data_IF_165531503205
#
_entry.id   IF_165531503205
#
_cell.length_a   1.000
_cell.length_b   1.000
_cell.length_c   1.000
_cell.angle_alpha   90.00
_cell.angle_beta   90.00
_cell.angle_gamma   90.00
#
_symmetry.space_group_name_H-M   'P 1'
#
loop_
_entity.id
_entity.type
_entity.pdbx_description
1 polymer ?
#
# COMPACT_ATOMS: atom_id res chain seq x y z
N UNK A 1 10.06 1.78 18.17
CA UNK A 1 8.74 3.05 18.47
C UNK A 1 8.50 2.60 19.57
N UNK A 2 7.84 3.71 20.60
CA UNK A 2 7.63 4.14 21.58
C UNK A 2 5.82 5.14 21.79
N UNK A 3 5.58 4.32 22.55
CA UNK A 3 3.94 4.90 22.59
C UNK A 3 3.22 5.25 24.29
N UNK A 4 2.77 6.24 24.49
CA UNK A 4 2.15 6.48 25.77
C UNK A 4 0.66 7.01 25.41
N UNK A 5 -0.56 5.96 25.97
CA UNK A 5 -2.10 6.26 25.61
C UNK A 5 -2.73 6.56 27.29
N UNK A 6 -2.91 7.38 28.05
CA UNK A 6 -3.91 7.80 28.98
C UNK A 6 -5.25 8.10 28.37
N UNK A 7 -6.17 7.24 28.73
CA UNK A 7 -7.47 7.17 29.36
C UNK A 7 -8.19 7.48 30.09
N UNK A 8 -8.93 8.95 30.43
CA UNK A 8 -9.47 8.91 31.88
C UNK A 8 -10.96 9.03 31.65
N UNK A 9 -11.46 8.56 32.51
CA UNK A 9 -13.34 8.32 31.90
C UNK A 9 -13.28 9.27 33.61
N UNK A 10 -14.43 9.98 32.94
CA UNK A 10 -14.95 11.46 34.16
C UNK A 10 -16.50 11.02 34.24
N UNK A 11 -17.02 11.36 34.65
CA UNK A 11 -18.68 11.64 35.04
C UNK A 11 -19.41 12.12 33.80
N UNK A 12 -19.26 12.75 33.38
CA UNK A 12 -19.44 13.73 31.79
C UNK A 12 -19.03 13.50 30.64
N UNK A 13 -17.22 13.46 30.94
CA UNK A 13 -16.58 12.96 29.28
C UNK A 13 -15.84 12.45 29.73
N UNK A 14 -14.93 11.64 28.49
CA UNK A 14 -13.99 11.11 28.56
C UNK A 14 -12.86 11.74 27.69
N UNK A 15 -11.55 11.41 28.39
CA UNK A 15 -10.50 11.86 27.60
C UNK A 15 -9.40 10.77 27.13
N UNK A 16 -9.05 10.95 25.52
CA UNK A 16 -7.52 9.93 25.36
C UNK A 16 -6.62 10.87 24.88
N UNK A 17 -5.19 10.63 25.36
CA UNK A 17 -4.45 11.38 24.88
C UNK A 17 -3.45 10.31 24.89
N UNK A 18 -3.14 10.23 23.08
CA UNK A 18 -1.82 9.68 22.76
C UNK A 18 -0.48 10.33 22.47
N UNK A 19 1.10 9.99 22.87
CA UNK A 19 1.84 10.55 22.15
C UNK A 19 2.50 9.37 22.07
N UNK A 20 3.62 9.68 20.74
CA UNK A 20 4.04 8.47 19.73
C UNK A 20 5.41 9.15 19.52
N UNK A 21 6.55 8.26 18.95
CA UNK A 21 7.84 8.71 18.30
C UNK A 21 8.08 7.16 17.98
N UNK A 22 8.32 7.20 16.40
CA UNK A 22 8.58 6.05 15.85
C UNK A 22 10.17 6.28 15.06
N UNK A 23 10.97 5.42 14.89
CA UNK A 23 12.61 5.86 14.13
C UNK A 23 12.31 4.24 13.12
N UNK A 24 12.43 4.57 12.33
CA UNK A 24 12.73 3.60 11.01
C UNK A 24 13.58 3.51 10.30
N UNK A 25 14.80 2.38 9.86
CA UNK A 25 16.11 2.42 9.07
C UNK A 25 15.37 1.31 8.23
N UNK A 26 15.83 1.76 6.83
CA UNK A 26 15.42 0.71 5.82
C UNK A 26 16.53 1.23 4.95
N UNK A 27 17.57 -0.13 4.55
CA UNK A 27 18.26 -0.18 3.16
C UNK A 27 17.82 -1.30 2.42
N UNK A 28 17.38 -0.52 1.69
CA UNK A 28 16.98 -1.44 -0.11
C UNK A 28 18.44 -1.61 -1.19
N UNK A 29 18.67 -3.00 -1.04
CA UNK A 29 19.73 -3.11 -1.91
C UNK A 29 19.37 -3.83 -2.83
N UNK A 30 19.57 -3.45 -4.11
CA UNK A 30 19.29 -3.95 -5.13
C UNK A 30 20.39 -3.90 -6.66
N UNK A 31 20.00 -4.74 -7.67
CA UNK A 31 20.54 -4.27 -8.82
C UNK A 31 20.32 -2.88 -8.77
N UNK A 32 20.80 -1.71 -9.88
CA UNK A 32 20.69 -0.96 -10.60
C UNK A 32 20.77 -0.56 -11.88
N UNK A 33 22.02 -0.92 -12.39
CA UNK A 33 22.95 -0.97 -13.70
C UNK A 33 23.67 -1.95 -13.73
N UNK A 34 23.74 -2.43 -15.70
CA UNK A 34 25.32 -3.19 -15.90
C UNK A 34 26.29 -2.76 -16.56
N UNK A 35 27.31 -2.78 -16.35
CA UNK A 35 27.97 -1.93 -17.69
C UNK A 35 28.82 -2.77 -18.09
N UNK A 36 28.82 -3.07 -19.37
CA UNK A 36 29.04 -4.09 -20.43
C UNK A 36 30.10 -2.34 -21.35
N UNK A 37 30.82 -3.29 -20.94
CA UNK A 37 32.40 -2.18 -21.76
C UNK A 37 32.65 -2.73 -23.00
N UNK A 38 32.02 -3.22 -23.66
CA UNK A 38 32.01 -3.42 -24.94
C UNK A 38 31.76 -2.98 -26.44
N UNK A 39 30.85 -2.10 -26.06
CA UNK A 39 29.96 -1.64 -27.30
C UNK A 39 29.42 -0.10 -27.33
N UNK A 40 29.40 0.71 -26.19
CA UNK A 40 29.28 1.71 -26.08
C UNK A 40 29.59 2.74 -24.62
N UNK A 41 30.00 2.28 -23.77
CA UNK A 41 31.02 2.99 -22.66
C UNK A 41 29.22 3.59 -21.54
N UNK A 42 28.62 3.07 -21.39
CA UNK A 42 26.82 3.78 -20.98
C UNK A 42 26.96 2.50 -20.28
N UNK A 43 26.16 2.64 -19.22
CA UNK A 43 25.96 1.79 -17.90
C UNK A 43 24.32 1.76 -18.42
N UNK A 44 23.95 0.27 -18.73
CA UNK A 44 22.45 0.09 -18.91
C UNK A 44 21.85 0.36 -17.78
N UNK A 45 20.77 1.17 -17.31
CA UNK A 45 19.17 0.82 -16.19
C UNK A 45 19.20 -0.54 -16.32
N UNK A 46 18.52 -1.48 -15.21
CA UNK A 46 18.19 -3.06 -15.31
C UNK A 46 16.91 -2.89 -16.04
N UNK A 47 16.05 -1.21 -16.29
CA UNK A 47 14.68 -1.68 -16.74
C UNK A 47 15.04 -1.87 -18.13
N UNK A 48 16.06 -0.94 -18.77
CA UNK A 48 16.47 -0.60 -20.18
C UNK A 48 17.25 -2.24 -20.49
N UNK A 49 17.82 -2.86 -19.93
CA UNK A 49 18.37 -4.11 -20.23
C UNK A 49 17.21 -5.54 -20.22
N UNK A 50 16.10 -4.93 -19.10
CA UNK A 50 15.04 -6.04 -19.12
C UNK A 50 14.03 -5.74 -20.81
N UNK A 51 13.58 -4.44 -20.92
CA UNK A 51 13.18 -3.80 -22.29
C UNK A 51 13.69 -4.24 -23.38
N UNK A 52 14.87 -4.38 -23.70
CA UNK A 52 15.99 -4.88 -24.75
C UNK A 52 15.94 -5.94 -25.28
N UNK A 53 15.52 -6.94 -23.80
CA UNK A 53 16.04 -8.45 -23.78
C UNK A 53 14.11 -8.68 -24.14
N UNK A 54 13.30 -8.13 -23.84
CA UNK A 54 12.07 -8.30 -24.42
C UNK A 54 11.43 -7.95 -25.73
N UNK A 55 12.49 -6.66 -26.56
CA UNK A 55 12.43 -6.15 -27.62
C UNK A 55 13.15 -7.25 -28.62
N UNK A 56 13.83 -8.18 -27.75
CA UNK A 56 14.76 -9.40 -28.87
C UNK A 56 16.25 -9.27 -28.96
N UNK A 57 16.67 -8.29 -28.01
CA UNK A 57 18.23 -8.16 -28.09
C UNK A 57 18.54 -9.42 -27.50
N UNK A 58 19.82 -10.12 -28.30
CA UNK A 58 20.19 -11.50 -27.74
C UNK A 58 21.13 -11.15 -27.06
N UNK A 59 21.92 -10.01 -26.76
CA UNK A 59 23.15 -9.07 -25.55
C UNK A 59 22.18 -9.13 -24.59
N UNK A 60 21.56 -8.50 -24.47
CA UNK A 60 20.67 -8.04 -23.02
C UNK A 60 20.21 -9.27 -22.54
N UNK A 61 19.72 -10.34 -23.09
CA UNK A 61 19.12 -11.41 -23.00
C UNK A 61 20.54 -12.30 -22.51
N UNK A 62 21.31 -12.43 -23.21
CA UNK A 62 22.61 -12.83 -22.78
C UNK A 62 23.35 -13.01 -20.91
N UNK A 63 22.97 -11.33 -21.13
CA UNK A 63 23.47 -10.71 -19.94
C UNK A 63 22.56 -11.14 -18.41
N UNK A 64 21.52 -11.05 -18.75
CA UNK A 64 20.32 -11.80 -17.83
C UNK A 64 20.48 -12.71 -17.52
N UNK A 65 21.18 -13.77 -18.75
CA UNK A 65 21.26 -15.30 -18.28
C UNK A 65 21.91 -15.81 -17.58
N UNK A 66 22.81 -14.58 -17.45
CA UNK A 66 24.33 -15.00 -16.91
C UNK A 66 25.49 -15.51 -17.68
N UNK A 67 25.18 -15.26 -18.98
CA UNK A 67 25.91 -16.07 -20.04
C UNK A 67 27.20 -14.53 -20.74
N UNK A 68 27.34 -13.94 -20.41
CA UNK A 68 28.05 -12.47 -20.52
C UNK A 68 28.64 -11.90 -19.26
N UNK A 69 30.16 -11.64 -19.25
CA UNK A 69 30.88 -11.10 -18.51
C UNK A 69 30.21 -9.43 -18.41
N UNK A 70 30.30 -9.15 -17.29
CA UNK A 70 29.37 -7.88 -16.89
C UNK A 70 29.66 -7.19 -15.76
N UNK A 71 30.02 -5.73 -15.07
CA UNK A 71 30.51 -5.40 -14.29
C UNK A 71 28.43 -5.19 -13.63
N UNK A 72 27.99 -5.35 -12.59
CA UNK A 72 26.65 -5.10 -11.74
C UNK A 72 27.16 -3.99 -10.79
N UNK A 73 26.14 -3.65 -10.34
CA UNK A 73 26.05 -2.29 -10.04
C UNK A 73 25.12 -2.30 -9.06
N UNK A 74 25.30 -2.16 -7.83
CA UNK A 74 24.17 -2.98 -6.90
C UNK A 74 23.94 -1.32 -6.20
N UNK A 75 22.76 -1.07 -5.91
CA UNK A 75 22.37 0.15 -5.27
C UNK A 75 22.01 0.10 -3.42
N UNK A 76 22.46 0.78 -2.58
CA UNK A 76 21.63 1.36 -0.95
C UNK A 76 20.75 2.31 -1.10
N UNK A 77 19.22 2.30 -1.59
CA UNK A 77 18.80 3.18 -0.61
C UNK A 77 18.29 3.11 0.50
N UNK A 78 19.46 3.92 1.23
CA UNK A 78 19.14 3.71 2.80
C UNK A 78 18.62 5.28 2.85
N UNK A 79 17.32 4.89 4.38
CA UNK A 79 16.39 5.45 4.26
C UNK A 79 16.15 5.63 5.61
N UNK A 80 16.78 6.89 6.59
CA UNK A 80 16.19 6.73 7.65
C UNK A 80 14.67 7.62 7.86
N UNK A 81 13.91 7.45 8.87
CA UNK A 81 12.31 7.83 8.69
C UNK A 81 12.20 8.52 10.41
N UNK A 82 11.65 9.68 10.48
CA UNK A 82 11.03 9.61 11.76
C UNK A 82 9.98 10.05 11.68
N UNK A 83 8.24 9.76 12.92
CA UNK A 83 7.36 10.54 13.00
C UNK A 83 7.05 10.46 14.13
N UNK A 84 6.97 11.44 14.70
CA UNK A 84 6.54 11.61 16.56
C UNK A 84 5.44 12.58 16.56
N UNK A 85 4.44 12.99 17.71
CA UNK A 85 3.22 13.49 17.97
C UNK A 85 2.65 13.18 19.06
N UNK A 86 1.03 14.00 18.86
CA UNK A 86 0.78 13.77 19.89
C UNK A 86 -0.78 14.24 19.36
N UNK A 87 -1.85 13.75 19.76
CA UNK A 87 -3.21 13.44 19.74
C UNK A 87 -3.93 13.38 20.93
N UNK A 88 -4.62 14.83 21.40
CA UNK A 88 -6.07 14.83 22.20
C UNK A 88 -7.08 14.70 22.34
N UNK A 89 -8.44 13.51 22.50
CA UNK A 89 -9.64 13.81 22.47
C UNK A 89 -10.55 13.81 23.52
N UNK A 90 -11.68 14.69 23.09
CA UNK A 90 -12.64 14.37 24.52
C UNK A 90 -13.85 13.93 24.10
N UNK A 91 -14.49 13.08 24.56
CA UNK A 91 -16.08 12.61 24.15
C UNK A 91 -16.79 12.82 25.42
N UNK A 92 -18.12 13.18 25.03
CA UNK A 92 -19.08 13.69 25.89
C UNK A 92 -20.62 13.08 25.14
N UNK A 93 -21.19 12.77 26.09
CA UNK A 93 -22.81 12.32 25.48
C UNK A 93 -23.76 13.64 25.83
N UNK A 94 -24.50 14.26 25.16
CA UNK A 94 -25.35 15.67 25.58
C UNK A 94 -26.53 15.06 25.09
N UNK A 95 -27.94 14.42 25.56
CA UNK A 95 -28.87 14.14 25.21
C UNK A 95 -28.66 13.47 23.82
N UNK A 96 -29.17 13.69 23.23
CA UNK A 96 -29.51 12.56 21.99
C UNK A 96 -27.52 12.82 21.07
N UNK A 97 -26.69 13.39 21.49
CA UNK A 97 -25.19 14.05 21.04
C UNK A 97 -24.49 13.01 21.63
N UNK A 98 -23.40 12.47 20.97
CA UNK A 98 -22.10 12.01 21.46
C UNK A 98 -21.05 12.37 20.50
N UNK A 99 -20.55 13.51 20.84
CA UNK A 99 -19.43 14.66 20.94
C UNK A 99 -18.58 14.04 20.55
N UNK A 100 -17.54 13.97 19.77
CA UNK A 100 -16.16 14.20 20.37
C UNK A 100 -15.60 14.99 19.25
N UNK A 101 -14.24 15.74 19.49
CA UNK A 101 -13.44 16.90 19.92
C UNK A 101 -12.09 16.47 19.65
N UNK A 102 -11.14 16.65 18.98
CA UNK A 102 -9.76 15.93 18.67
C UNK A 102 -9.04 17.41 18.04
N UNK A 103 -7.76 17.00 18.96
CA UNK A 103 -6.75 18.14 18.75
C UNK A 103 -5.26 17.04 18.22
N UNK A 104 -5.18 17.24 16.74
CA UNK A 104 -3.41 16.79 16.73
C UNK A 104 -2.36 17.35 16.12
N UNK A 105 -1.09 17.36 16.32
CA UNK A 105 0.16 17.70 16.37
C UNK A 105 0.89 16.87 15.77
N UNK A 106 1.89 16.58 14.84
CA UNK A 106 2.70 15.50 14.49
C UNK A 106 3.88 16.21 13.47
N UNK A 107 4.88 15.78 13.44
CA UNK A 107 6.28 15.96 12.64
C UNK A 107 6.43 14.64 12.30
N UNK A 108 6.96 14.45 10.81
CA UNK A 108 7.68 13.35 10.61
C UNK A 108 8.97 13.98 9.50
N UNK A 109 9.75 13.27 9.03
CA UNK A 109 10.72 13.23 8.50
C UNK A 109 11.08 12.01 7.28
N UNK A 110 11.93 12.08 5.88
CA UNK A 110 12.60 11.26 5.17
C UNK A 110 14.24 11.85 5.16
N UNK A 111 14.96 11.00 5.78
CA UNK A 111 16.05 11.13 5.33
C UNK A 111 16.58 10.24 4.20
N UNK A 112 17.24 10.27 2.87
CA UNK A 112 17.19 9.66 2.00
C UNK A 112 18.72 9.72 1.62
N UNK A 113 19.76 9.07 1.50
CA UNK A 113 21.10 8.95 0.58
C UNK A 113 21.28 7.55 0.36
N UNK A 114 21.89 7.63 -1.02
CA UNK A 114 22.34 6.10 -1.71
C UNK A 114 23.61 6.31 -1.73
N UNK A 115 23.57 4.73 -1.89
CA UNK A 115 25.15 4.36 -1.99
C UNK A 115 25.41 2.92 -3.24
N UNK A 116 26.59 2.79 -3.62
CA UNK A 116 27.12 2.05 -4.19
C UNK A 116 28.08 0.76 -4.46
N UNK A 117 27.59 -0.33 -4.63
CA UNK A 117 28.70 -1.40 -4.79
C UNK A 117 29.06 -1.97 -6.01
N UNK A 118 29.96 -2.76 -6.24
CA UNK A 118 30.08 -3.55 -7.69
C UNK A 118 30.14 -5.03 -7.26
N UNK A 119 29.88 -6.04 -8.20
CA UNK A 119 30.31 -7.06 -8.54
C UNK A 119 30.12 -7.71 -9.95
N UNK A 120 31.66 -8.20 -10.16
CA UNK A 120 31.59 -8.67 -11.61
C UNK A 120 31.24 -9.99 -11.62
N UNK A 121 30.25 -10.26 -12.95
CA UNK A 121 29.51 -11.52 -13.50
C UNK A 121 30.33 -12.01 -14.87
N UNK A 122 30.47 -13.44 -14.46
CA UNK A 122 31.74 -13.83 -15.21
C UNK A 122 30.63 -14.45 -16.39
N UNK A 123 31.01 -15.20 -17.45
CA UNK A 123 30.35 -15.32 -18.71
C UNK A 123 29.86 -17.25 -18.27
N UNK A 124 29.73 -18.09 -16.69
CA UNK A 124 29.00 -18.77 -16.48
C UNK A 124 28.18 -18.30 -14.93
N UNK A 125 27.93 -17.01 -15.24
CA UNK A 125 26.87 -16.70 -14.13
C UNK A 125 27.55 -16.26 -12.67
N UNK A 126 28.66 -16.79 -12.49
CA UNK A 126 29.21 -16.77 -11.02
C UNK A 126 29.68 -15.23 -11.00
N UNK A 127 29.10 -14.63 -9.72
CA UNK A 127 29.72 -13.79 -8.98
C UNK A 127 30.77 -13.10 -8.05
N UNK A 128 31.71 -12.25 -8.25
CA UNK A 128 32.80 -11.67 -7.23
C UNK A 128 31.98 -11.45 -6.81
N UNK A 129 33.01 -11.39 -5.20
CA UNK A 129 32.47 -10.40 -3.93
C UNK A 129 32.11 -8.87 -4.00
N UNK A 130 31.37 -8.47 -3.67
CA UNK A 130 31.35 -6.81 -3.56
C UNK A 130 32.34 -6.05 -3.14
N UNK A 131 32.45 -5.09 -4.03
CA UNK A 131 33.53 -4.08 -3.57
C UNK A 131 33.01 -2.85 -4.16
N UNK A 132 34.60 -1.66 -3.86
CA UNK A 132 33.98 -0.39 -4.63
C UNK A 132 32.84 0.35 -3.46
N UNK A 133 32.88 -0.04 -2.73
CA UNK A 133 31.79 0.72 -1.65
C UNK A 133 32.25 2.14 -1.75
N UNK A 134 31.17 3.28 -2.28
CA UNK A 134 31.11 4.35 -2.22
C UNK A 134 30.21 4.59 -1.68
N UNK A 135 30.68 5.01 -0.14
CA UNK A 135 29.57 5.25 0.97
C UNK A 135 28.41 6.43 0.69
N UNK A 136 27.97 6.37 1.73
CA UNK A 136 26.81 7.23 1.86
C UNK A 136 26.54 8.79 1.81
N UNK A 137 26.26 8.96 0.38
CA UNK A 137 26.51 10.42 0.02
C UNK A 137 26.62 9.95 -1.69
N UNK A 138 26.88 9.00 -2.18
CA UNK A 138 26.78 9.38 -3.82
C UNK A 138 26.09 10.04 -4.24
N UNK A 139 24.89 9.49 -4.11
CA UNK A 139 23.16 10.06 -4.86
C UNK A 139 22.20 10.46 -3.98
N UNK A 140 20.86 11.28 -4.24
CA UNK A 140 20.02 11.09 -3.77
C UNK A 140 20.04 12.23 -2.13
N UNK A 141 21.02 12.76 -1.73
CA UNK A 141 20.97 13.16 -0.79
C UNK A 141 19.92 14.36 -0.20
N UNK A 142 18.76 13.66 0.12
CA UNK A 142 17.72 14.47 0.16
C UNK A 142 17.23 14.66 1.85
N UNK A 143 16.33 15.63 2.57
CA UNK A 143 15.56 15.47 3.80
C UNK A 143 14.01 15.91 3.46
N UNK A 144 13.53 15.09 3.28
CA UNK A 144 12.11 15.41 3.48
C UNK A 144 11.55 15.92 4.95
N UNK A 145 10.99 17.19 4.87
CA UNK A 145 9.95 17.29 6.65
C UNK A 145 8.84 17.61 6.63
N UNK A 146 7.83 17.01 7.41
CA UNK A 146 6.75 17.57 7.31
C UNK A 146 6.39 18.15 8.57
N UNK A 147 5.39 19.23 9.17
CA UNK A 147 4.64 19.42 10.68
C UNK A 147 3.00 19.44 10.10
N UNK A 148 2.34 19.10 10.71
CA UNK A 148 0.88 19.09 10.60
C UNK A 148 0.15 19.31 12.07
N UNK A 149 -0.89 20.22 12.48
CA UNK A 149 -1.83 20.17 13.46
C UNK A 149 -3.31 20.40 12.88
N UNK A 150 -3.81 19.38 13.27
CA UNK A 150 -5.28 19.34 13.10
C UNK A 150 -6.39 18.91 13.75
N UNK A 151 -7.46 19.68 13.83
CA UNK A 151 -8.70 19.91 14.86
C UNK A 151 -9.63 19.01 14.22
N UNK A 152 -10.74 18.30 14.73
CA UNK A 152 -11.49 17.78 14.47
C UNK A 152 -13.05 17.87 15.05
N UNK A 153 -14.24 17.92 14.49
CA UNK A 153 -15.36 17.43 15.33
C UNK A 153 -16.09 16.61 14.83
N UNK A 154 -17.01 15.66 15.90
CA UNK A 154 -17.39 14.61 15.38
C UNK A 154 -18.67 14.83 15.99
N UNK A 155 -20.22 14.41 15.82
CA UNK A 155 -20.76 14.64 16.12
C UNK A 155 -22.01 13.44 16.11
N UNK A 156 -22.64 12.28 16.54
CA UNK A 156 -23.48 11.36 16.33
C UNK A 156 -24.45 11.56 17.12
N UNK A 157 -25.84 11.74 16.33
CA UNK A 157 -26.94 12.09 16.83
C UNK A 157 -27.60 11.10 16.58
N UNK A 158 -28.42 10.69 18.31
CA UNK A 158 -29.39 9.19 18.28
C UNK A 158 -30.53 9.66 18.19
N UNK A 159 -31.67 9.10 17.32
CA UNK A 159 -33.21 9.24 17.33
C UNK A 159 -33.76 7.90 17.20
N UNK A 160 -33.02 7.13 18.23
CA UNK A 160 -33.52 5.74 18.22
C UNK A 160 -33.33 4.84 16.91
N UNK A 161 -34.05 4.34 16.44
CA UNK A 161 -33.32 4.01 15.18
C UNK A 161 -32.54 3.96 14.02
N UNK A 162 -32.66 5.67 14.30
CA UNK A 162 -32.01 6.42 13.47
C UNK A 162 -30.87 7.16 14.27
N UNK A 163 -29.37 6.38 13.75
CA UNK A 163 -28.49 7.50 14.01
C UNK A 163 -27.78 8.09 12.94
N UNK A 164 -27.93 9.70 12.96
CA UNK A 164 -26.96 10.38 12.17
C UNK A 164 -25.64 11.13 12.77
N UNK A 165 -24.53 10.37 12.13
CA UNK A 165 -23.02 10.96 12.07
C UNK A 165 -22.62 12.37 11.14
N UNK A 166 -22.40 12.91 12.20
CA UNK A 166 -21.64 14.55 11.22
C UNK A 166 -19.96 14.89 11.50
N UNK A 167 -19.44 14.92 10.68
CA UNK A 167 -17.50 15.07 10.87
C UNK A 167 -17.29 16.33 10.05
N UNK A 168 -16.44 17.07 10.67
CA UNK A 168 -15.39 17.97 10.28
C UNK A 168 -14.04 17.94 10.84
N UNK A 169 -12.98 18.24 9.72
CA UNK A 169 -11.22 17.91 10.28
C UNK A 169 -10.73 19.50 9.62
N UNK A 170 -9.97 20.00 10.04
CA UNK A 170 -9.31 21.59 9.42
C UNK A 170 -7.94 20.60 10.32
N UNK A 171 -7.21 20.72 8.83
CA UNK A 171 -5.45 20.28 8.88
C UNK A 171 -4.12 21.39 7.89
N UNK A 172 -3.49 22.27 9.05
CA UNK A 172 -2.58 22.73 8.33
C UNK A 172 -1.54 22.31 8.33
N UNK A 173 -0.74 22.42 7.32
CA UNK A 173 0.32 21.53 6.67
C UNK A 173 1.61 22.17 6.56
N UNK A 174 2.23 22.12 7.26
CA UNK A 174 4.01 22.67 6.32
C UNK A 174 4.57 21.72 5.79
N UNK A 175 5.42 21.89 4.62
CA UNK A 175 6.40 20.50 4.23
C UNK A 175 7.55 21.22 4.16
N UNK A 176 8.82 20.70 3.88
CA UNK A 176 10.41 21.22 3.54
C UNK A 176 10.94 20.36 2.81
N UNK A 177 11.44 20.44 1.48
CA UNK A 177 12.19 19.21 0.55
C UNK A 177 13.69 19.94 0.21
N UNK A 178 14.79 19.47 1.44
CA UNK A 178 15.99 19.57 0.88
C UNK A 178 16.94 18.88 0.06
N UNK A 179 17.62 19.29 -0.86
CA UNK A 179 18.40 18.13 -1.37
C UNK A 179 20.05 19.23 -1.30
N UNK A 180 20.92 18.07 -0.98
CA UNK A 180 22.38 18.77 -1.30
C UNK A 180 22.80 18.04 -2.57
N UNK A 181 24.15 18.46 -3.34
CA UNK A 181 24.47 18.02 -4.08
C UNK A 181 25.70 16.74 -4.09
N UNK A 182 24.93 16.11 -4.74
CA UNK A 182 25.84 14.20 -4.98
C UNK A 182 27.44 14.85 -4.66
N UNK A 183 28.11 13.30 -3.65
CA UNK A 183 29.67 14.41 -3.63
C UNK A 183 30.27 12.84 -4.08
N UNK A 184 31.35 12.88 -4.76
CA UNK A 184 31.91 11.40 -5.32
C UNK A 184 33.01 11.51 -4.16
N UNK A 185 33.72 10.69 -3.43
CA UNK A 185 34.75 10.48 -3.38
C UNK A 185 35.17 9.04 -1.98
N UNK A 186 36.21 8.65 -1.60
CA UNK A 186 36.18 7.40 -0.53
C UNK A 186 36.00 7.65 0.88
N UNK A 187 35.73 8.96 0.98
CA UNK A 187 35.45 9.41 2.69
C UNK A 187 34.45 9.93 2.80
N UNK A 188 33.14 9.37 2.41
CA UNK A 188 32.16 10.67 2.55
C UNK A 188 31.29 10.07 3.60
N UNK A 189 32.01 10.98 4.40
CA UNK A 189 30.36 11.39 5.94
C UNK A 189 29.32 11.88 5.16
N UNK A 190 28.03 11.63 5.72
CA UNK A 190 27.07 12.97 5.41
C UNK A 190 27.11 13.63 5.31
N UNK A 191 27.20 14.93 4.92
CA UNK A 191 27.84 16.38 4.88
C UNK A 191 26.32 17.15 4.36
N UNK A 192 25.45 17.61 5.86
CA UNK A 192 24.15 18.34 5.81
C UNK A 192 24.64 19.63 6.01
N UNK A 193 26.05 20.05 6.10
CA UNK A 193 26.61 21.42 6.65
C UNK A 193 25.88 22.48 5.55
N UNK A 194 25.19 23.66 6.13
CA UNK A 194 24.97 25.25 5.46
C UNK A 194 23.25 24.41 4.86
N UNK A 195 23.09 25.42 4.14
CA UNK A 195 22.22 25.56 3.12
C UNK A 195 22.20 24.58 1.70
N UNK A 196 21.19 23.63 1.81
CA UNK A 196 21.25 22.71 0.66
C UNK A 196 21.49 23.83 -0.58
N UNK A 197 22.29 23.04 -1.38
CA UNK A 197 22.71 23.94 -2.62
C UNK A 197 22.34 23.19 -3.69
N UNK A 198 21.24 22.19 -3.53
CA UNK A 198 20.28 21.88 -5.27
C UNK A 198 18.98 22.33 -5.05
N UNK A 199 18.97 22.20 -3.84
CA UNK A 199 16.84 22.22 -3.79
C UNK A 199 16.80 22.92 -2.43
N UNK A 200 16.22 23.94 -2.22
CA UNK A 200 15.53 23.82 -0.95
C UNK A 200 14.35 24.66 -1.09
N UNK A 201 13.10 24.20 -0.73
CA UNK A 201 11.78 23.91 -1.00
C UNK A 201 10.68 24.00 -0.08
N UNK A 202 9.79 25.34 -0.01
CA UNK A 202 8.63 25.07 1.20
C UNK A 202 7.51 25.49 0.76
N UNK A 203 6.17 24.41 1.26
CA UNK A 203 5.03 24.37 1.01
C UNK A 203 4.43 24.56 2.45
N UNK A 204 3.40 25.30 2.59
CA UNK A 204 2.19 25.67 3.34
C UNK A 204 0.88 25.49 2.75
N UNK A 205 0.44 24.78 2.94
CA UNK A 205 -1.25 24.05 2.84
C UNK A 205 -2.14 23.88 3.98
N UNK A 206 -3.32 24.57 3.99
CA UNK A 206 -4.13 24.14 4.71
C UNK A 206 -5.77 23.56 3.65
N UNK A 207 -6.35 22.52 4.74
CA UNK A 207 -7.48 21.60 4.32
C UNK A 207 -8.51 21.89 4.96
N UNK A 208 -9.71 21.40 4.75
CA UNK A 208 -10.87 20.44 5.61
C UNK A 208 -11.48 19.85 4.35
N UNK A 209 -11.75 19.09 5.53
CA UNK A 209 -12.41 17.67 4.98
C UNK A 209 -13.99 17.49 5.65
N UNK A 210 -15.00 16.88 5.26
CA UNK A 210 -16.10 16.87 5.67
C UNK A 210 -16.89 15.41 5.84
N UNK A 211 -17.76 14.80 6.49
CA UNK A 211 -18.43 13.95 6.35
C UNK A 211 -19.85 13.88 6.96
N UNK A 212 -20.65 13.06 6.43
CA UNK A 212 -22.04 12.83 6.55
C UNK A 212 -22.32 10.82 6.46
N UNK A 213 -22.76 10.67 8.04
CA UNK A 213 -23.45 9.42 7.91
C UNK A 213 -24.59 9.23 8.24
N UNK A 214 -25.32 8.03 8.02
CA UNK A 214 -26.39 7.15 8.23
C UNK A 214 -26.70 6.37 8.83
N UNK A 215 -27.24 5.61 9.95
CA UNK A 215 -27.29 4.29 10.27
C UNK A 215 -28.89 4.22 10.40
N UNK A 216 -29.50 3.56 10.08
CA UNK A 216 -31.22 3.02 10.14
C UNK A 216 -31.44 1.62 10.76
N UNK A 217 -32.15 1.46 11.80
CA UNK A 217 -32.41 -0.19 12.28
C UNK A 217 -33.95 -0.26 11.86
N UNK A 218 -33.48 -1.34 10.48
CA UNK A 218 -34.84 -1.56 9.94
C UNK A 218 -35.76 -2.42 10.81
N UNK A 219 -35.06 -3.37 11.53
CA UNK A 219 -35.31 -3.98 12.58
C UNK A 219 -34.40 -4.83 13.29
N UNK A 220 -34.38 -6.08 14.12
CA UNK A 220 -33.31 -6.48 14.93
C UNK A 220 -32.06 -6.67 14.58
N UNK A 221 -32.35 -7.30 13.13
CA UNK A 221 -31.19 -8.15 12.03
C UNK A 221 -30.97 -7.16 11.52
N UNK A 222 -30.96 -5.97 10.81
CA UNK A 222 -31.10 -5.30 9.57
C UNK A 222 -30.61 -4.00 10.01
N UNK A 223 -29.60 -3.53 9.18
CA UNK A 223 -29.51 -1.98 9.08
C UNK A 223 -28.95 -1.40 7.97
N UNK A 224 -29.58 -0.50 7.43
CA UNK A 224 -28.92 0.41 6.51
C UNK A 224 -28.22 1.67 7.21
N UNK A 225 -27.23 1.48 6.14
CA UNK A 225 -26.16 2.67 6.28
C UNK A 225 -25.99 3.29 5.02
N UNK A 226 -26.20 4.40 4.88
CA UNK A 226 -25.03 6.00 3.88
C UNK A 226 -24.78 6.85 4.56
N UNK A 227 -23.49 6.72 3.95
CA UNK A 227 -22.15 7.78 4.02
C UNK A 227 -21.91 8.25 2.99
N UNK A 228 -21.45 9.81 2.99
CA UNK A 228 -20.51 10.86 2.43
C UNK A 228 -19.26 10.86 3.31
N UNK A 229 -18.04 10.58 2.59
CA UNK A 229 -16.86 11.73 3.07
C UNK A 229 -15.95 11.99 2.48
N UNK A 230 -15.17 13.06 2.35
CA UNK A 230 -14.29 13.87 1.79
C UNK A 230 -12.91 13.25 2.06
N UNK A 231 -12.03 12.85 1.17
CA UNK A 231 -10.83 12.13 1.11
C UNK A 231 -9.83 13.49 1.17
N UNK A 232 -8.17 13.80 1.58
CA UNK A 232 -7.34 14.60 0.92
C UNK A 232 -5.73 13.62 1.32
N UNK A 233 -5.29 13.62 0.45
CA UNK A 233 -3.74 13.29 0.66
C UNK A 233 -2.82 14.55 0.17
N UNK A 234 -2.19 15.17 1.42
CA UNK A 234 -1.06 15.93 0.99
C UNK A 234 0.39 15.55 -0.01
N UNK A 235 0.10 16.35 -1.05
CA UNK A 235 1.09 16.78 -2.04
C UNK A 235 2.31 17.52 -2.17
N UNK A 236 3.43 17.45 -1.98
CA UNK A 236 4.13 18.31 -1.89
C UNK A 236 4.55 19.57 -3.05
N UNK A 237 4.06 20.56 -2.83
CA UNK A 237 3.85 21.66 -3.88
C UNK A 237 3.00 21.78 -5.19
N UNK A 238 2.13 20.96 -4.90
CA UNK A 238 0.68 20.82 -5.74
C UNK A 238 -0.16 20.76 -5.42
N UNK A 239 -1.38 20.51 -5.47
CA UNK A 239 -2.82 20.73 -5.07
C UNK A 239 -2.77 19.31 -4.12
N UNK A 240 -3.41 19.29 -3.26
CA UNK A 240 -3.53 17.51 -2.56
C UNK A 240 -4.40 16.71 -3.43
N UNK A 241 -4.23 15.41 -3.50
CA UNK A 241 -5.08 14.68 -4.07
C UNK A 241 -6.69 15.32 -3.12
N UNK A 242 -7.23 14.66 -3.72
CA UNK A 242 -9.04 14.79 -2.95
C UNK A 242 -9.51 13.52 -3.43
N UNK A 243 -10.56 13.25 -2.49
CA UNK A 243 -11.95 12.36 -2.71
C UNK A 243 -12.87 12.36 -2.03
N UNK A 244 -13.73 12.04 -3.12
CA UNK A 244 -15.08 12.60 -2.78
C UNK A 244 -15.58 10.81 -2.78
N UNK A 245 -16.45 10.06 -1.15
CA UNK A 245 -16.50 8.84 -1.02
C UNK A 245 -17.86 8.82 -0.94
N UNK A 246 -18.66 8.14 -1.07
CA UNK A 246 -20.00 8.06 -1.00
C UNK A 246 -20.13 6.41 -0.83
N UNK A 247 -21.53 5.40 0.30
CA UNK A 247 -21.36 4.61 0.36
C UNK A 247 -22.78 4.29 0.70
N UNK A 248 -23.59 3.28 0.23
CA UNK A 248 -24.83 3.20 0.54
C UNK A 248 -24.80 1.51 0.38
N UNK A 249 -25.17 1.46 1.49
CA UNK A 249 -25.68 -0.49 1.98
C UNK A 249 -26.56 -1.01 2.88
N UNK A 250 -26.28 -2.23 3.47
CA UNK A 250 -27.03 -3.15 4.28
C UNK A 250 -26.08 -4.04 5.02
N UNK A 251 -26.38 -4.05 6.44
CA UNK A 251 -26.00 -5.07 7.10
C UNK A 251 -27.06 -6.00 7.70
N UNK A 252 -26.92 -7.16 7.20
CA UNK A 252 -27.99 -7.93 8.36
C UNK A 252 -27.10 -9.14 8.99
N UNK A 253 -27.46 -9.53 10.32
CA UNK A 253 -26.44 -10.12 11.72
C UNK A 253 -27.83 -10.88 12.36
N UNK A 254 -27.07 -12.51 12.43
CA UNK A 254 -27.92 -13.30 13.41
C UNK A 254 -26.73 -13.99 14.25
N UNK A 255 -27.38 -14.66 15.22
CA UNK A 255 -26.25 -15.58 15.82
C UNK A 255 -25.51 -16.17 15.16
N UNK A 256 -25.45 -17.12 14.01
CA UNK A 256 -25.13 -17.72 12.93
C UNK A 256 -24.85 -17.38 11.50
N UNK A 257 -25.18 -16.02 11.55
CA UNK A 257 -25.12 -15.14 10.03
C UNK A 257 -24.71 -13.77 10.16
N UNK A 258 -23.67 -13.33 9.71
CA UNK A 258 -23.75 -11.95 9.17
C UNK A 258 -23.14 -12.07 7.79
N UNK A 259 -23.85 -10.77 7.02
CA UNK A 259 -23.88 -10.54 5.60
C UNK A 259 -23.90 -8.85 5.79
N UNK A 260 -22.98 -8.17 4.76
CA UNK A 260 -22.77 -7.21 4.65
C UNK A 260 -23.10 -6.79 2.85
N UNK A 261 -23.58 -5.82 2.45
CA UNK A 261 -23.37 -5.18 0.65
C UNK A 261 -23.44 -3.77 0.65
N UNK A 262 -22.61 -3.34 0.06
CA UNK A 262 -22.57 -1.91 -0.22
C UNK A 262 -22.26 -1.71 -1.48
N UNK A 263 -22.75 -0.51 -2.17
CA UNK A 263 -22.29 0.13 -3.51
C UNK A 263 -21.50 1.44 -2.93
N UNK A 264 -20.29 1.50 -3.10
CA UNK A 264 -19.46 3.06 -3.16
C UNK A 264 -19.19 3.27 -4.76
N UNK A 265 -18.96 4.96 -4.71
CA UNK A 265 -18.47 5.69 -5.35
C UNK A 265 -17.36 6.47 -4.99
N UNK A 266 -16.24 6.58 -5.59
CA UNK A 266 -15.44 7.54 -5.06
C UNK A 266 -14.92 8.18 -6.27
N UNK A 267 -14.79 9.98 -6.46
CA UNK A 267 -14.46 10.69 -7.29
C UNK A 267 -13.48 11.37 -6.70
N UNK A 268 -12.01 10.99 -7.80
CA UNK A 268 -10.92 11.63 -7.57
C UNK A 268 -10.23 12.76 -8.57
N UNK A 269 -9.68 13.79 -8.06
CA UNK A 269 -9.52 14.60 -8.56
C UNK A 269 -7.86 14.98 -7.90
N UNK A 270 -7.58 16.08 -8.33
CA UNK A 270 -5.77 16.31 -8.71
C UNK A 270 -4.76 14.44 -8.59
N UNK A 271 -5.38 13.79 -8.89
CA UNK A 271 -4.55 12.55 -8.88
C UNK A 271 -3.35 12.88 -9.19
N UNK A 272 -2.04 12.54 -8.44
CA UNK A 272 -0.66 12.73 -8.54
C UNK A 272 0.06 11.83 -8.33
N UNK A 273 1.35 12.22 -9.13
CA UNK A 273 2.35 10.65 -9.21
C UNK A 273 3.89 11.44 -8.78
N UNK A 274 4.29 10.85 -8.50
CA UNK A 274 5.85 11.42 -7.85
C UNK A 274 6.46 10.39 -8.45
N UNK A 275 7.92 10.90 -9.14
CA UNK A 275 8.53 10.78 -10.14
C UNK A 275 9.46 9.94 -9.63
N UNK A 276 8.95 8.70 -9.73
CA UNK A 276 10.85 7.73 -8.87
C UNK A 276 11.09 6.73 -9.86
N UNK A 277 12.08 6.39 -9.52
CA UNK A 277 13.01 5.33 -10.58
C UNK A 277 12.37 4.00 -10.20
N UNK A 278 10.88 3.88 -9.81
CA UNK A 278 10.37 2.45 -9.23
C UNK A 278 9.42 2.94 -10.30
N UNK A 279 9.09 3.64 -11.12
CA UNK A 279 7.73 3.90 -12.04
C UNK A 279 7.82 3.02 -12.92
N UNK A 280 9.12 2.70 -13.13
CA UNK A 280 9.14 2.36 -14.63
C UNK A 280 9.28 3.42 -16.04
N UNK A 281 9.01 4.39 -15.38
CA UNK A 281 8.69 5.83 -16.87
C UNK A 281 10.16 5.96 -16.65
N UNK A 282 10.23 6.94 -18.05
CA UNK A 282 11.78 7.60 -18.35
C UNK A 282 11.66 9.48 -17.23
N UNK A 283 10.93 9.24 -16.19
CA UNK A 283 10.98 10.95 -15.58
C UNK A 283 12.23 11.08 -14.91
N UNK A 284 13.04 12.07 -14.68
CA UNK A 284 14.07 12.53 -14.39
C UNK A 284 13.68 12.57 -12.47
N UNK A 285 14.21 11.89 -11.99
CA UNK A 285 13.74 11.93 -10.44
C UNK A 285 14.59 13.39 -10.13
N UNK A 286 15.34 13.56 -10.75
CA UNK A 286 15.82 15.37 -9.68
C UNK A 286 14.94 16.60 -10.20
N UNK A 287 14.10 16.43 -11.30
CA UNK A 287 13.07 17.34 -11.37
C UNK A 287 12.34 17.07 -10.47
N UNK A 288 11.77 16.29 -9.66
CA UNK A 288 10.83 15.45 -8.64
C UNK A 288 9.35 16.05 -9.49
N UNK A 289 9.16 15.86 -10.31
CA UNK A 289 8.18 16.55 -11.01
C UNK A 289 6.47 15.96 -10.04
N UNK A 290 5.70 16.73 -9.36
CA UNK A 290 4.71 16.04 -8.93
C UNK A 290 3.88 16.57 -10.10
N UNK A 291 3.35 15.44 -10.74
CA UNK A 291 2.46 15.46 -12.09
C UNK A 291 0.95 15.26 -10.78
N UNK A 292 0.34 16.78 -11.18
CA UNK A 292 -1.07 16.79 -10.15
C UNK A 292 -2.20 17.51 -11.68
N UNK A 293 -3.29 16.72 -11.63
CA UNK A 293 -4.40 17.32 -12.21
C UNK A 293 -5.35 15.77 -12.96
N UNK A 294 -4.86 14.67 -13.09
CA UNK A 294 -5.35 13.25 -13.14
C UNK A 294 -7.08 13.77 -12.40
N UNK A 295 -8.32 13.01 -13.18
CA UNK A 295 -9.45 13.22 -12.28
C UNK A 295 -9.84 11.47 -12.70
N UNK A 296 -10.35 10.70 -12.14
CA UNK A 296 -10.88 9.26 -12.11
C UNK A 296 -12.23 9.01 -11.04
N UNK A 297 -13.06 8.41 -11.87
CA UNK A 297 -14.09 7.59 -10.89
C UNK A 297 -13.75 6.53 -10.74
N UNK A 298 -13.92 5.83 -9.21
CA UNK A 298 -14.26 4.53 -9.18
C UNK A 298 -15.05 3.81 -8.40
N UNK A 299 -15.87 2.84 -8.97
CA UNK A 299 -17.20 2.67 -8.08
C UNK A 299 -17.82 1.49 -7.75
N UNK A 300 -18.11 0.70 -7.30
CA UNK A 300 -18.80 -0.68 -7.68
C UNK A 300 -19.96 -1.82 -6.52
N UNK A 301 -19.58 -3.03 -5.77
CA UNK A 301 -20.55 -3.13 -4.84
C UNK A 301 -19.23 -4.34 -4.25
N UNK A 302 -19.50 -4.13 -2.99
CA UNK A 302 -18.68 -4.97 -2.12
C UNK A 302 -19.87 -6.13 -1.59
N UNK A 303 -19.50 -7.33 -1.83
CA UNK A 303 -20.45 -8.47 -0.76
C UNK A 303 -19.39 -8.86 0.14
N UNK A 304 -19.44 -9.39 1.62
CA UNK A 304 -19.37 -9.87 2.34
C UNK A 304 -20.26 -10.74 3.29
N UNK A 305 -19.91 -11.91 3.71
CA UNK A 305 -20.69 -12.98 4.31
C UNK A 305 -20.43 -13.96 5.58
N UNK A 306 -20.52 -14.50 6.29
CA UNK A 306 -20.04 -15.70 7.00
C UNK A 306 -21.07 -16.06 7.60
N UNK A 307 -21.27 -17.29 7.71
CA UNK A 307 -22.22 -18.53 7.88
C UNK A 307 -21.56 -19.64 8.85
N UNK A 308 -22.13 -19.79 10.09
CA UNK A 308 -21.63 -21.66 10.75
C UNK A 308 -22.62 -22.11 10.46
N UNK A 309 -22.49 -23.34 10.25
CA UNK A 309 -23.52 -24.24 9.97
C UNK A 309 -23.13 -25.55 11.22
N UNK A 310 -24.13 -26.00 11.53
CA UNK A 310 -23.68 -26.88 12.99
C UNK A 310 -23.97 -28.39 12.80
N UNK A 311 -23.10 -29.22 12.90
CA UNK A 311 -23.28 -30.74 12.48
C UNK A 311 -23.44 -31.43 13.83
N UNK A 312 -23.48 -32.54 13.89
CA UNK A 312 -23.30 -33.31 15.03
C UNK A 312 -21.65 -33.54 15.23
N UNK A 313 -21.14 -32.88 16.09
CA UNK A 313 -19.80 -33.36 16.33
C UNK A 313 -19.11 -32.53 15.52
N UNK A 314 -19.43 -31.43 14.46
CA UNK A 314 -18.43 -30.95 13.32
C UNK A 314 -19.61 -29.30 12.97
N UNK A 315 -18.61 -28.23 13.37
CA UNK A 315 -19.04 -26.87 12.41
C UNK A 315 -18.66 -27.04 11.72
N UNK A 316 -19.13 -25.84 10.60
CA UNK A 316 -18.74 -25.67 9.07
C UNK A 316 -18.94 -24.47 8.87
N UNK A 317 -17.82 -23.29 9.50
CA UNK A 317 -17.87 -22.11 9.34
C UNK A 317 -17.36 -21.88 7.48
N UNK A 318 -18.27 -20.84 7.06
CA UNK A 318 -18.05 -20.67 5.90
C UNK A 318 -18.03 -18.68 5.55
N UNK A 319 -16.83 -18.37 4.72
CA UNK A 319 -16.73 -16.84 4.66
C UNK A 319 -16.74 -16.69 3.32
N UNK A 320 -16.78 -15.37 3.03
CA UNK A 320 -17.13 -15.15 1.46
C UNK A 320 -17.03 -13.54 1.48
N UNK A 321 -15.88 -13.12 0.84
CA UNK A 321 -15.56 -11.46 0.58
C UNK A 321 -15.95 -11.50 -1.49
N UNK A 322 -16.40 -10.45 -1.77
CA UNK A 322 -16.68 -10.66 -2.93
C UNK A 322 -17.03 -8.82 -3.54
N UNK A 323 -15.92 -8.50 -4.34
CA UNK A 323 -15.29 -6.73 -4.86
C UNK A 323 -16.12 -7.15 -6.33
N UNK A 324 -16.72 -6.37 -6.79
CA UNK A 324 -16.99 -6.06 -8.25
C UNK A 324 -16.53 -4.25 -8.29
N UNK A 325 -15.65 -3.93 -8.86
CA UNK A 325 -15.05 -2.64 -9.29
C UNK A 325 -15.14 -2.02 -10.90
N UNK A 326 -15.32 -0.94 -11.21
CA UNK A 326 -15.53 -0.17 -12.37
C UNK A 326 -14.44 0.89 -12.04
N UNK A 327 -13.64 1.02 -12.55
CA UNK A 327 -12.86 2.22 -12.25
C UNK A 327 -12.36 3.17 -14.07
N UNK A 328 -12.41 4.20 -13.96
CA UNK A 328 -11.99 5.11 -15.15
C UNK A 328 -11.58 6.66 -15.34
N UNK A 329 -10.28 6.87 -15.89
CA UNK A 329 -10.23 7.65 -15.99
C UNK A 329 -11.05 9.03 -16.56
N UNK A 330 -11.06 10.43 -15.96
CA UNK A 330 -12.50 11.39 -16.41
C UNK A 330 -11.60 12.08 -17.84
N UNK A 331 -10.17 12.28 -17.52
CA UNK A 331 -9.16 13.25 -18.44
C UNK A 331 -8.17 12.49 -19.01
N UNK A 332 -7.76 13.21 -20.17
CA UNK A 332 -6.49 12.58 -20.80
C UNK A 332 -5.45 13.38 -20.01
N UNK A 333 -4.24 12.39 -19.73
CA UNK A 333 -3.08 13.24 -19.61
C UNK A 333 -1.87 12.07 -20.02
N UNK A 334 -0.76 12.93 -19.83
CA UNK A 334 0.36 12.23 -19.99
C UNK A 334 1.03 11.94 -18.59
N UNK A 335 1.01 11.01 -17.75
CA UNK A 335 1.68 10.71 -16.52
C UNK A 335 2.64 9.70 -16.66
N UNK A 336 3.70 10.01 -15.70
CA UNK A 336 4.75 9.64 -15.46
C UNK A 336 4.59 7.92 -15.18
N UNK A 337 3.58 8.11 -14.20
CA UNK A 337 2.94 6.91 -13.41
C UNK A 337 2.41 5.83 -14.34
N UNK A 338 1.01 6.58 -14.66
CA UNK A 338 -0.17 5.63 -15.39
C UNK A 338 0.54 5.52 -16.65
N UNK A 339 1.44 6.28 -17.44
CA UNK A 339 1.73 6.32 -19.02
C UNK A 339 0.79 7.52 -19.67
N UNK A 340 0.51 6.82 -20.77
CA UNK A 340 -0.28 8.39 -21.64
C UNK A 340 -1.77 7.79 -21.23
N UNK A 341 -2.57 8.46 -20.85
CA UNK A 341 -3.64 8.11 -20.18
C UNK A 341 -4.57 8.66 -21.35
N UNK A 342 -5.53 7.95 -21.72
CA UNK A 342 -6.81 8.49 -22.22
C UNK A 342 -7.99 8.61 -21.55
N UNK A 343 -8.87 9.80 -21.16
CA UNK A 343 -10.17 9.43 -20.84
C UNK A 343 -10.68 8.03 -21.51
N UNK A 344 -11.35 7.44 -20.40
CA UNK A 344 -11.82 6.52 -20.04
C UNK A 344 -11.44 5.28 -20.23
N UNK A 345 -10.02 5.27 -19.74
CA UNK A 345 -9.14 4.18 -19.77
C UNK A 345 -9.37 3.58 -18.65
N UNK A 346 -9.08 2.51 -18.05
CA UNK A 346 -8.88 1.82 -16.47
C UNK A 346 -7.62 2.35 -15.56
N UNK A 347 -8.31 2.03 -14.36
CA UNK A 347 -7.29 2.52 -13.42
C UNK A 347 -5.94 1.43 -13.30
N UNK A 348 -4.70 1.48 -13.19
CA UNK A 348 -4.10 -0.01 -13.55
C UNK A 348 -3.94 -0.34 -12.01
N UNK A 349 -3.55 -1.98 -11.94
CA UNK A 349 -3.83 -2.34 -10.74
C UNK A 349 -4.93 -2.85 -10.03
N UNK A 350 -6.24 -1.95 -10.88
CA UNK A 350 -7.96 -2.55 -10.12
C UNK A 350 -8.43 -3.63 -11.03
N UNK A 351 -8.45 -4.59 -10.50
CA UNK A 351 -9.29 -5.85 -11.13
C UNK A 351 -10.21 -5.66 -10.90
N UNK A 352 -11.03 -6.34 -12.07
CA UNK A 352 -12.65 -5.53 -12.44
C UNK A 352 -13.54 -6.54 -11.13
N UNK A 353 -12.91 -7.48 -11.03
CA UNK A 353 -13.27 -8.37 -9.65
C UNK A 353 -12.25 -9.16 -9.04
N UNK A 354 -12.59 -9.35 -7.35
CA UNK A 354 -11.92 -9.97 -6.45
C UNK A 354 -13.02 -10.73 -5.82
N UNK A 355 -12.27 -12.01 -5.47
CA UNK A 355 -12.78 -13.00 -4.54
C UNK A 355 -12.17 -14.01 -3.44
N UNK A 356 -12.48 -13.82 -2.55
CA UNK A 356 -12.50 -14.42 -1.56
C UNK A 356 -13.42 -15.86 -1.05
N UNK A 357 -13.11 -16.96 -0.96
CA UNK A 357 -14.21 -17.69 -0.23
C UNK A 357 -13.36 -18.87 0.48
N UNK A 358 -13.63 -18.96 1.90
CA UNK A 358 -13.20 -19.62 2.94
C UNK A 358 -14.27 -20.84 3.08
N UNK A 359 -14.15 -22.14 3.27
CA UNK A 359 -14.67 -23.20 3.69
C UNK A 359 -14.07 -23.77 4.70
N UNK A 360 -14.41 -24.05 5.62
CA UNK A 360 -13.59 -24.84 7.01
C UNK A 360 -14.88 -25.68 7.97
N UNK A 361 -14.32 -26.40 8.68
CA UNK A 361 -14.61 -27.23 9.69
C UNK A 361 -13.98 -27.37 11.17
N UNK A 362 -14.92 -27.54 11.96
CA UNK A 362 -13.78 -27.75 12.93
C UNK A 362 -14.96 -28.61 14.14
N UNK A 363 -13.80 -29.90 14.24
CA UNK A 363 -14.56 -30.93 15.03
C UNK A 363 -14.51 -31.19 16.26
N UNK A 364 -15.45 -31.42 16.85
CA UNK A 364 -15.24 -31.96 18.56
C UNK A 364 -13.85 -32.75 19.17
N UNK A 365 -13.23 -33.30 17.97
CA UNK A 365 -12.03 -34.42 18.34
C UNK A 365 -10.99 -33.32 18.06
N UNK A 366 -11.01 -32.45 18.01
CA UNK A 366 -10.13 -31.24 17.63
C UNK A 366 -8.91 -31.23 16.52
N UNK A 367 -9.62 -31.80 15.69
CA UNK A 367 -9.59 -31.70 14.44
C UNK A 367 -10.46 -30.57 13.10
N UNK A 368 -9.92 -29.80 12.69
CA UNK A 368 -10.08 -28.65 12.18
C UNK A 368 -9.29 -28.26 10.63
N UNK A 369 -9.79 -27.49 10.14
CA UNK A 369 -9.18 -26.74 8.48
C UNK A 369 -9.87 -26.10 7.54
N UNK A 370 -9.31 -25.15 6.65
CA UNK A 370 -10.06 -24.57 5.79
C UNK A 370 -9.38 -24.88 4.45
N UNK A 371 -10.48 -24.96 3.99
CA UNK A 371 -10.00 -24.83 2.31
C UNK A 371 -9.90 -22.91 1.90
N UNK A 372 -9.21 -22.53 1.22
CA UNK A 372 -9.10 -20.71 1.14
C UNK A 372 -9.18 -20.93 -0.58
N UNK A 373 -10.26 -19.94 -1.77
CA UNK A 373 -10.36 -20.02 -2.71
C UNK A 373 -10.44 -18.50 -2.83
N UNK A 374 -8.90 -18.10 -3.90
CA UNK A 374 -9.05 -16.29 -3.68
C UNK A 374 -8.35 -16.39 -5.57
N UNK A 375 -9.84 -15.65 -6.14
CA UNK A 375 -9.77 -15.89 -7.51
C UNK A 375 -9.80 -14.49 -8.00
N UNK A 376 -9.06 -13.22 -8.45
CA UNK A 376 -8.53 -12.28 -9.12
C UNK A 376 -8.94 -12.31 -10.43
N UNK A 377 -9.59 -11.32 -10.96
CA UNK A 377 -10.08 -10.64 -12.11
C UNK A 377 -8.90 -10.29 -13.11
N UNK A 378 -8.95 -9.76 -14.02
CA UNK A 378 -7.86 -9.41 -15.22
C UNK A 378 -7.53 -8.10 -14.62
N UNK A 379 -6.40 -7.00 -14.97
CA UNK A 379 -6.32 -5.73 -14.87
C UNK A 379 -4.85 -5.14 -15.61
N UNK A 380 -4.94 -3.98 -16.01
CA UNK A 380 -3.95 -3.71 -16.31
C UNK A 380 -2.60 -2.81 -15.25
N UNK A 381 -1.51 -3.17 -15.99
CA UNK A 381 -0.38 -2.89 -15.28
C UNK A 381 0.10 -1.06 -15.50
N UNK A 382 -0.73 -0.45 -16.57
CA UNK A 382 -0.67 1.00 -16.91
C UNK A 382 -1.67 1.12 -17.92
N UNK A 383 -1.71 1.95 -17.96
CA UNK A 383 -3.73 2.86 -18.36
C UNK A 383 -3.86 2.27 -19.75
N UNK A 384 -3.16 2.88 -20.69
CA UNK A 384 -2.55 2.09 -22.07
C UNK A 384 -2.91 0.91 -22.14
N UNK A 385 -3.45 -0.08 -21.51
CA UNK A 385 -3.68 -1.42 -21.70
C UNK A 385 -2.75 -2.21 -23.39
N UNK A 386 -1.90 -2.21 -23.43
CA UNK A 386 -1.44 -3.54 -23.94
C UNK A 386 -1.28 -4.50 -23.96
N UNK A 387 -0.73 -5.51 -25.01
CA UNK A 387 -1.16 -7.30 -24.51
C UNK A 387 0.31 -7.80 -23.62
N UNK A 388 1.17 -6.55 -23.44
CA UNK A 388 2.57 -6.84 -22.03
C UNK A 388 1.89 -6.48 -21.06
N UNK A 389 0.92 -5.29 -20.97
CA UNK A 389 0.51 -4.76 -19.66
C UNK A 389 -0.40 -5.54 -19.15
N UNK A 390 -1.66 -6.66 -19.52
CA UNK A 390 -2.22 -7.44 -19.25
C UNK A 390 -1.62 -8.26 -18.07
N UNK A 391 -2.44 -7.88 -16.76
CA UNK A 391 -2.66 -9.25 -16.01
C UNK A 391 -3.25 -10.38 -16.03
N UNK A 392 -3.09 -11.20 -16.18
CA UNK A 392 -4.61 -12.29 -16.58
C UNK A 392 -5.05 -12.39 -15.08
N UNK A 393 -6.15 -12.88 -15.38
CA UNK A 393 -7.75 -13.42 -14.04
C UNK A 393 -6.42 -14.55 -13.65
N UNK A 394 -6.39 -15.00 -12.10
CA UNK A 394 -6.20 -16.06 -11.60
C UNK A 394 -6.75 -16.33 -10.44
N UNK A 395 -6.76 -17.63 -9.80
CA UNK A 395 -7.16 -18.65 -9.07
C UNK A 395 -6.17 -18.84 -8.00
N UNK A 396 -6.18 -18.92 -6.93
CA UNK A 396 -5.10 -19.27 -5.90
C UNK A 396 -6.19 -20.10 -4.95
N UNK A 397 -5.42 -21.41 -4.52
CA UNK A 397 -6.04 -22.19 -3.80
C UNK A 397 -5.01 -23.02 -2.24
N UNK A 398 -5.25 -22.68 -1.60
CA UNK A 398 -4.60 -22.91 -0.19
C UNK A 398 -5.70 -24.18 0.78
N UNK A 399 -4.74 -24.69 1.37
CA UNK A 399 -5.56 -25.53 1.97
C UNK A 399 -4.26 -25.95 3.84
N UNK A 400 -5.52 -25.76 5.21
CA UNK A 400 -4.85 -25.55 5.96
C UNK A 400 -5.42 -26.84 7.03
N UNK A 401 -5.19 -27.02 7.88
CA UNK A 401 -5.11 -28.10 8.72
C UNK A 401 -4.65 -27.92 9.83
N UNK A 402 -5.05 -28.39 11.01
CA UNK A 402 -5.16 -28.63 12.37
C UNK A 402 -5.10 -29.48 13.27
N UNK A 403 -4.58 -30.08 13.93
CA UNK A 403 -5.08 -31.21 14.79
C UNK A 403 -4.80 -30.59 16.21
N UNK A 404 -5.73 -30.78 17.21
CA UNK A 404 -5.12 -30.62 18.61
C UNK A 404 -4.88 -31.82 19.01
N UNK A 405 -3.64 -31.69 19.62
CA UNK A 405 -3.21 -33.77 20.73
C UNK A 405 -3.75 -33.34 21.91
N UNK A 406 -3.77 -32.26 22.47
CA UNK A 406 -4.24 -32.10 23.96
C UNK A 406 -4.29 -30.46 24.06
N UNK A 407 -4.43 -30.16 25.16
CA UNK A 407 -4.62 -28.35 25.59
C UNK A 407 -3.43 -27.80 25.46
N UNK A 408 -2.54 -28.27 25.68
CA UNK A 408 -1.42 -27.48 25.27
C UNK A 408 -0.45 -27.62 24.08
N UNK A 409 -0.96 -28.68 23.22
CA UNK A 409 -0.49 -29.08 21.97
C UNK A 409 -0.97 -29.35 20.66
N UNK A 410 -0.81 -28.55 19.44
CA UNK A 410 -1.80 -28.87 18.12
C UNK A 410 -0.07 -29.25 17.27
N UNK A 411 -0.67 -29.86 15.95
CA UNK A 411 0.33 -30.30 14.86
C UNK A 411 -0.63 -29.56 13.93
N UNK A 412 0.00 -29.22 12.74
CA UNK A 412 -0.73 -28.03 11.36
C UNK A 412 0.09 -28.15 10.39
N UNK A 413 -0.68 -28.51 9.37
CA UNK A 413 0.00 -28.37 8.07
C UNK A 413 -0.70 -27.21 6.98
N UNK A 414 -0.08 -26.34 6.21
CA UNK A 414 -0.48 -25.42 5.34
C UNK A 414 0.30 -25.62 4.09
N UNK A 415 -0.50 -25.80 3.23
CA UNK A 415 -0.43 -25.44 1.71
C UNK A 415 -0.65 -24.47 1.11
N UNK A 416 0.20 -23.89 0.60
CA UNK A 416 -0.18 -22.74 -0.31
C UNK A 416 -0.19 -22.90 -1.90
N UNK A 417 -1.18 -22.47 -2.60
CA UNK A 417 -1.10 -22.72 -4.01
C UNK A 417 -1.01 -23.72 -4.28
N UNK A 418 -1.81 -24.64 -3.92
CA UNK A 418 -1.95 -26.33 -4.20
C UNK A 418 -2.04 -26.84 -5.35
N UNK A 419 -2.19 -25.52 -6.49
CA UNK A 419 -2.40 -25.89 -7.63
C UNK A 419 -1.59 -25.85 -8.37
N UNK A 420 0.32 -25.45 -8.18
CA UNK A 420 0.79 -24.79 -8.67
C UNK A 420 1.00 -23.97 -10.07
N UNK A 421 0.21 -23.20 -10.22
CA UNK A 421 -0.06 -22.07 -10.97
C UNK A 421 0.85 -21.16 -10.86
N UNK A 422 1.44 -20.83 -12.06
CA UNK A 422 2.51 -19.57 -12.06
C UNK A 422 2.05 -18.42 -13.24
N UNK A 423 1.30 -17.56 -12.19
CA UNK A 423 0.90 -16.48 -12.76
C UNK A 423 1.65 -15.05 -12.41
N UNK A 424 1.77 -14.05 -13.38
CA UNK A 424 2.54 -13.07 -13.10
C UNK A 424 0.98 -11.71 -12.50
N UNK A 425 2.07 -11.41 -11.22
CA UNK A 425 0.77 -10.27 -10.39
C UNK A 425 0.82 -9.07 -10.53
N UNK A 426 2.30 -8.75 -11.19
CA UNK A 426 2.57 -7.72 -11.11
C UNK A 426 3.76 -6.98 -11.67
N UNK A 427 3.94 -5.72 -12.59
CA UNK A 427 4.78 -5.52 -13.49
C UNK A 427 5.44 -4.38 -13.05
N UNK A 428 5.34 -3.95 -11.33
CA UNK A 428 5.94 -2.81 -10.72
C UNK A 428 7.00 -3.19 -9.63
N UNK A 429 8.30 -2.59 -9.48
CA UNK A 429 8.39 -1.30 -10.09
C UNK A 429 9.27 -0.91 -11.04
N UNK A 430 9.26 -2.07 -11.85
CA UNK A 430 10.31 -2.44 -13.25
C UNK A 430 9.36 -2.76 -14.21
N UNK A 431 9.74 -2.87 -15.70
CA UNK A 431 9.36 -3.60 -16.71
C UNK A 431 9.23 -4.90 -16.30
N UNK A 432 9.96 -5.58 -15.65
CA UNK A 432 9.82 -7.26 -15.21
C UNK A 432 8.98 -7.73 -14.51
N UNK A 433 8.60 -8.89 -14.96
CA UNK A 433 7.48 -9.48 -13.86
C UNK A 433 7.90 -9.85 -12.52
N UNK A 434 6.74 -10.00 -11.89
CA UNK A 434 6.78 -10.43 -10.80
C UNK A 434 5.52 -11.91 -10.26
N UNK A 435 6.01 -12.64 -10.26
CA UNK A 435 5.57 -14.09 -10.11
C UNK A 435 4.49 -14.32 -9.12
N UNK A 436 3.45 -15.17 -9.08
CA UNK A 436 2.94 -15.28 -8.09
C UNK A 436 3.93 -16.83 -6.88
N UNK A 437 3.52 -17.06 -5.58
CA UNK A 437 4.47 -17.43 -5.04
C UNK A 437 4.41 -19.09 -5.37
N UNK A 438 5.32 -19.59 -5.74
CA UNK A 438 4.52 -21.51 -5.79
C UNK A 438 4.31 -21.73 -4.74
N UNK A 439 4.07 -23.31 -5.70
CA UNK A 439 3.44 -24.03 -3.82
C UNK A 439 4.30 -24.33 -2.68
N UNK A 440 3.71 -24.14 -1.95
CA UNK A 440 4.84 -24.32 -0.37
C UNK A 440 3.78 -24.76 0.66
N UNK A 441 4.50 -26.11 0.82
CA UNK A 441 4.23 -26.70 2.24
C UNK A 441 5.07 -26.65 3.39
N UNK A 442 4.19 -26.18 4.25
CA UNK A 442 4.86 -26.22 5.69
C UNK A 442 3.95 -26.86 6.84
N UNK A 443 4.67 -27.57 7.49
CA UNK A 443 4.44 -28.49 8.59
C UNK A 443 4.98 -27.63 10.05
N UNK A 444 4.22 -27.57 10.93
CA UNK A 444 5.01 -27.26 12.62
C UNK A 444 3.82 -27.79 13.76
N UNK A 445 4.22 -27.22 14.67
CA UNK A 445 3.95 -27.56 15.90
C UNK A 445 3.56 -26.70 16.41
N UNK A 446 2.60 -26.30 17.72
CA UNK A 446 2.67 -25.16 18.79
C UNK A 446 2.24 -25.90 20.00
N UNK A 447 3.28 -25.49 21.14
CA UNK A 447 3.21 -25.86 22.31
C UNK A 447 3.08 -24.49 23.35
N UNK A 448 1.85 -24.51 24.29
CA UNK A 448 1.74 -23.68 25.12
C UNK A 448 2.40 -23.93 26.58
N UNK A 449 3.27 -23.46 27.53
CA UNK A 449 3.71 -23.70 28.76
C UNK A 449 2.83 -23.48 29.69
#
# INVERSE_FOLDING_TARGET
>A
QTSLTYVGNFDNFDVVFTSWQNDYHRDWFKVSDFNNDSEHGERDDINELISDANNGSANAQAILDGELAVEIEYKHNNRFYTNEGYQFNISTQIGIHDLTVGYRDMEDSESRVQAHEYADQAADGSLSALYGYIGLNNSNNRLRESSATSYYLEDTMDFGKLALTVGYRSEDYDQRHRRWSDRAGPNLTLVRTGEADNRDTFAKNDHTTSSVGATYELNDNVVLVAGFHEGMTPMFGAEPEKADNMELGMRYSNDTTNIEAFYFSSEYSNLSAECTQVTGVACDPAESAVFSGGEADVSGLEVSGSWIFEGEGVSYPIALSYTSTDSEFQNSSDSDYFGTVAAGDELPYIPDTSMTLVAGFVADNGLSGNLRLIDIGSSCSIATCGAYNILESHTIVDLNLRKALNDSMDVYIILENITDDENIISRAPSEGARSQKPRTMKIGFSYKF
#
